data_IF_466015973897
#
_entry.id   IF_466015973897
#
_cell.length_a   1.000
_cell.length_b   1.000
_cell.length_c   1.000
_cell.angle_alpha   90.00
_cell.angle_beta   90.00
_cell.angle_gamma   90.00
#
_symmetry.space_group_name_H-M   'P 1'
#
loop_
_entity.id
_entity.type
_entity.pdbx_description
1 polymer ?
#
# COMPACT_ATOMS: atom_id res chain seq x y z
N UNK A 1 -22.69 30.79 -22.95
CA UNK A 1 -22.41 29.58 -23.56
C UNK A 1 -21.72 28.39 -22.84
N UNK A 2 -22.39 27.40 -21.82
CA UNK A 2 -20.89 26.42 -21.26
C UNK A 2 -21.56 25.19 -22.14
N UNK A 3 -20.83 24.79 -22.83
CA UNK A 3 -20.79 23.65 -23.49
C UNK A 3 -20.18 22.28 -22.13
N UNK A 4 -21.02 21.60 -21.45
CA UNK A 4 -20.73 20.41 -21.15
C UNK A 4 -20.35 19.45 -22.02
N UNK A 5 -19.14 18.92 -21.81
CA UNK A 5 -18.18 18.01 -22.17
C UNK A 5 -18.61 17.37 -22.00
N UNK A 6 -19.16 15.84 -22.95
CA UNK A 6 -19.95 14.76 -22.42
C UNK A 6 -18.71 13.75 -22.83
N UNK A 7 -18.99 12.74 -21.63
CA UNK A 7 -18.19 11.51 -21.56
C UNK A 7 -17.87 11.00 -23.10
N UNK A 8 -18.96 10.72 -23.99
CA UNK A 8 -19.01 10.37 -25.08
C UNK A 8 -17.67 11.31 -26.32
N UNK A 9 -17.96 12.74 -26.00
CA UNK A 9 -17.23 13.86 -26.99
C UNK A 9 -15.76 13.33 -26.29
N UNK A 10 -15.58 13.56 -25.21
CA UNK A 10 -14.17 13.30 -24.80
C UNK A 10 -13.44 11.91 -25.19
N UNK A 11 -13.74 10.56 -25.30
CA UNK A 11 -13.55 9.27 -25.58
C UNK A 11 -13.15 10.08 -27.02
N UNK A 12 -13.76 10.17 -27.86
CA UNK A 12 -13.41 11.37 -29.18
C UNK A 12 -12.27 11.93 -29.43
N UNK A 13 -12.59 12.96 -28.97
CA UNK A 13 -11.28 13.91 -28.61
C UNK A 13 -9.97 12.50 -28.30
N UNK A 14 -10.26 12.16 -27.70
CA UNK A 14 -8.75 10.68 -26.61
C UNK A 14 -8.87 9.74 -27.79
N UNK A 15 -9.45 9.40 -28.65
CA UNK A 15 -9.44 8.47 -29.73
C UNK A 15 -8.70 8.98 -31.00
N UNK A 16 -8.75 10.62 -31.54
CA UNK A 16 -8.09 11.99 -32.23
C UNK A 16 -6.63 11.39 -31.75
N UNK A 17 -6.13 11.35 -30.59
CA UNK A 17 -4.98 11.41 -29.98
C UNK A 17 -3.53 10.61 -30.46
N UNK A 18 -3.85 10.22 -31.51
CA UNK A 18 -2.97 9.03 -32.58
C UNK A 18 -1.52 9.07 -31.82
N UNK A 19 -1.28 9.73 -30.98
CA UNK A 19 0.28 9.71 -30.24
C UNK A 19 0.59 9.74 -28.76
N UNK A 20 -0.44 9.80 -28.15
CA UNK A 20 -0.33 9.96 -26.86
C UNK A 20 -1.73 8.64 -26.15
N UNK A 21 -1.83 7.55 -27.03
CA UNK A 21 -2.73 6.51 -26.18
C UNK A 21 -2.25 6.08 -24.48
N UNK A 22 -3.40 6.25 -24.15
CA UNK A 22 -3.02 5.23 -22.77
C UNK A 22 -2.23 4.05 -22.81
N UNK A 23 -1.95 3.02 -23.52
CA UNK A 23 -1.18 1.96 -24.15
C UNK A 23 -0.07 2.05 -24.41
N UNK A 24 -0.12 3.42 -25.48
CA UNK A 24 1.39 3.74 -25.61
C UNK A 24 1.97 4.84 -24.24
N UNK A 25 1.44 5.02 -23.21
CA UNK A 25 1.85 5.39 -22.31
C UNK A 25 2.60 4.37 -21.57
N UNK A 26 1.95 3.38 -20.88
CA UNK A 26 2.07 2.26 -20.40
C UNK A 26 3.14 1.84 -20.89
N UNK A 27 3.00 1.38 -22.47
CA UNK A 27 3.93 0.72 -23.04
C UNK A 27 5.98 1.11 -22.63
N UNK A 28 5.35 2.98 -22.96
CA UNK A 28 7.03 3.79 -22.64
C UNK A 28 7.26 3.84 -21.65
N UNK A 29 6.77 3.83 -20.42
CA UNK A 29 6.53 3.52 -19.16
C UNK A 29 7.17 2.04 -18.46
N UNK A 30 6.67 1.17 -19.27
CA UNK A 30 7.59 -0.27 -19.09
C UNK A 30 9.05 -0.13 -19.97
N UNK A 31 9.11 0.47 -20.91
CA UNK A 31 10.46 0.49 -22.06
C UNK A 31 11.44 1.33 -21.08
N UNK A 32 11.10 2.34 -20.35
CA UNK A 32 12.16 3.02 -19.66
C UNK A 32 11.54 3.22 -18.02
N UNK A 33 12.00 2.49 -17.22
CA UNK A 33 11.42 1.91 -16.25
C UNK A 33 12.51 3.45 -15.22
N UNK A 34 11.89 4.20 -15.12
CA UNK A 34 12.66 5.40 -14.84
C UNK A 34 12.82 5.15 -13.11
N UNK A 35 13.90 5.19 -12.72
CA UNK A 35 14.37 4.58 -11.58
C UNK A 35 13.48 4.02 -9.86
N UNK A 36 12.50 3.46 -10.15
CA UNK A 36 11.67 3.59 -9.18
C UNK A 36 12.36 2.78 -8.28
N UNK A 37 12.48 3.05 -6.67
CA UNK A 37 12.77 2.53 -5.92
C UNK A 37 12.02 1.07 -5.56
N UNK A 38 13.01 0.20 -5.65
CA UNK A 38 12.86 -1.14 -5.64
C UNK A 38 11.74 -2.06 -4.66
N UNK A 39 10.87 -0.88 -4.11
CA UNK A 39 10.30 -1.85 -2.57
C UNK A 39 8.98 -1.69 -2.61
N UNK A 40 8.87 -2.56 -3.58
CA UNK A 40 6.72 -3.04 -3.27
C UNK A 40 6.95 -4.07 -1.95
N UNK A 41 6.09 -3.92 -1.51
CA UNK A 41 4.95 -4.25 -0.24
C UNK A 41 4.34 -4.42 -0.14
N UNK A 42 3.60 -5.57 0.11
CA UNK A 42 2.37 -6.09 0.47
C UNK A 42 1.87 -6.09 1.61
N UNK A 43 1.06 -5.14 1.79
CA UNK A 43 0.55 -5.10 3.03
C UNK A 43 -0.94 -5.72 3.43
N UNK A 44 -1.21 -6.79 4.49
CA UNK A 44 -2.73 -7.52 4.54
C UNK A 44 -2.88 -6.90 5.71
N UNK A 45 -3.65 -6.61 5.24
CA UNK A 45 -4.70 -5.68 6.60
C UNK A 45 -5.66 -7.24 6.78
N UNK A 46 -5.84 -7.69 7.75
CA UNK A 46 -6.15 -8.70 8.67
C UNK A 46 -7.13 -8.12 9.31
N UNK A 47 -8.75 -7.91 9.47
CA UNK A 47 -9.40 -7.29 10.47
C UNK A 47 -9.21 -8.55 11.66
N UNK A 48 -9.10 -8.26 12.54
CA UNK A 48 -9.45 -9.40 13.65
C UNK A 48 -8.41 -10.60 14.23
N UNK A 49 -7.35 -10.49 13.24
CA UNK A 49 -6.05 -10.54 14.33
C UNK A 49 -5.26 -9.71 14.85
N UNK A 50 -4.19 -10.22 15.63
CA UNK A 50 -3.50 -9.96 17.05
C UNK A 50 -2.32 -8.81 15.88
N UNK A 51 -2.16 -7.47 16.46
CA UNK A 51 -0.90 -6.74 16.03
C UNK A 51 0.28 -7.62 15.72
N UNK A 52 1.06 -6.94 15.33
CA UNK A 52 2.67 -6.65 15.15
C UNK A 52 2.69 -6.74 16.77
N UNK A 53 2.87 -5.43 16.97
CA UNK A 53 3.05 -4.88 18.32
C UNK A 53 2.45 -6.06 19.38
N UNK A 54 1.71 -7.01 19.17
CA UNK A 54 1.08 -7.74 20.32
C UNK A 54 2.12 -9.34 19.97
N UNK A 55 2.59 -9.47 19.02
CA UNK A 55 3.13 -10.85 18.64
C UNK A 55 4.60 -10.74 18.57
N UNK A 56 5.15 -9.97 17.47
CA UNK A 56 6.55 -10.43 17.39
C UNK A 56 7.62 -9.13 17.25
N UNK A 57 6.78 -7.93 17.69
CA UNK A 57 7.56 -6.58 18.25
C UNK A 57 7.00 -6.37 19.39
N UNK A 58 6.62 -6.95 20.67
CA UNK A 58 6.51 -6.23 21.67
C UNK A 58 6.74 -4.87 22.26
N UNK A 59 8.06 -4.34 22.12
CA UNK A 59 8.86 -3.22 22.36
C UNK A 59 8.03 -2.82 24.12
N UNK A 60 8.96 -4.05 24.80
CA UNK A 60 8.04 -4.15 26.13
C UNK A 60 8.76 -2.59 27.16
N UNK A 61 9.97 -2.22 26.26
CA UNK A 61 10.36 -0.87 27.33
C UNK A 61 10.30 0.41 26.59
N UNK A 62 9.37 -0.04 25.51
CA UNK A 62 9.14 1.41 24.50
C UNK A 62 7.81 2.20 26.23
N UNK A 63 7.83 3.49 25.47
CA UNK A 63 6.75 4.43 26.11
C UNK A 63 5.31 4.06 25.95
N UNK A 64 4.36 4.76 27.18
CA UNK A 64 2.88 4.01 26.60
C UNK A 64 2.34 4.24 25.29
N UNK A 65 2.35 4.96 24.59
CA UNK A 65 2.01 5.50 23.85
C UNK A 65 2.54 4.97 22.49
N UNK A 66 3.93 4.16 22.09
CA UNK A 66 4.44 3.69 21.34
C UNK A 66 4.17 1.96 21.81
N UNK A 67 3.91 1.10 22.83
CA UNK A 67 3.99 -0.40 23.22
C UNK A 67 2.46 -0.05 22.67
N UNK A 68 1.93 -1.36 23.07
CA UNK A 68 1.06 -1.99 23.00
C UNK A 68 0.10 -1.69 24.02
N UNK A 69 -1.22 -2.15 24.24
CA UNK A 69 -2.01 -1.81 25.48
C UNK A 69 -1.81 -3.03 26.65
N UNK A 70 -1.07 -3.71 26.26
CA UNK A 70 -0.88 -5.18 26.96
C UNK A 70 0.52 -5.15 27.23
N UNK A 71 0.94 -6.10 28.54
CA UNK A 71 2.22 -6.95 28.50
C UNK A 71 2.37 -8.05 28.59
N UNK A 72 4.23 -7.93 28.02
CA UNK A 72 4.33 -9.71 27.62
C UNK A 72 4.09 -10.37 28.71
N UNK A 73 3.30 -11.58 28.14
CA UNK A 73 3.55 -12.77 29.14
C UNK A 73 4.44 -14.14 28.68
N UNK A 74 4.77 -15.28 29.30
CA UNK A 74 5.43 -15.89 28.61
C UNK A 74 4.63 -17.50 27.80
N UNK A 75 4.96 -17.37 26.88
CA UNK A 75 4.50 -18.85 26.68
C UNK A 75 5.11 -20.37 26.88
N UNK A 76 3.96 -21.53 26.64
CA UNK A 76 4.99 -22.66 26.65
C UNK A 76 5.96 -22.93 26.09
N UNK A 77 6.49 -22.58 25.16
CA UNK A 77 7.44 -22.11 24.18
C UNK A 77 8.83 -21.12 24.65
N UNK A 78 9.83 -21.92 25.17
CA UNK A 78 11.15 -21.74 25.62
C UNK A 78 11.40 -20.02 25.01
N UNK A 79 11.58 -18.81 25.51
CA UNK A 79 12.03 -17.60 25.53
C UNK A 79 11.03 -17.32 24.61
N UNK A 80 9.74 -17.46 24.07
CA UNK A 80 8.87 -16.78 23.29
C UNK A 80 7.68 -16.39 24.21
N UNK A 81 7.52 -14.77 24.46
CA UNK A 81 6.61 -14.04 24.73
C UNK A 81 5.61 -13.40 23.59
N UNK A 82 4.46 -13.19 24.05
CA UNK A 82 3.56 -12.50 23.36
C UNK A 82 2.93 -11.73 24.52
N UNK A 83 1.69 -10.72 23.57
CA UNK A 83 1.14 -9.94 24.63
C UNK A 83 -0.57 -10.25 24.31
#
# INVERSE_FOLDING_TARGET
MRSHINRRELLRIGAIGTGLTLSRYLRLQAANPSGSDKRSAIFIFMEGAPSHQDTFDLKPNAPIEVRGEFKPISTNAPGVQIC
#
